data_IF_871068554026
#
_entry.id   IF_871068554026
#
_cell.length_a   1.000
_cell.length_b   1.000
_cell.length_c   1.000
_cell.angle_alpha   90.00
_cell.angle_beta   90.00
_cell.angle_gamma   90.00
#
_symmetry.space_group_name_H-M   'P 1'
#
loop_
_entity.id
_entity.type
_entity.pdbx_description
1 polymer ?
#
# COMPACT_ATOMS: atom_id res chain seq x y z
N UNK A 1 11.77 -18.82 -52.45
CA UNK A 1 11.69 -18.56 -51.03
C UNK A 1 11.06 -17.55 -50.28
N UNK A 2 9.40 -17.60 -49.17
CA UNK A 2 8.82 -16.53 -49.36
C UNK A 2 8.94 -16.64 -47.37
N UNK A 3 10.10 -15.92 -46.99
CA UNK A 3 10.04 -15.64 -45.32
C UNK A 3 9.22 -15.64 -44.15
N UNK A 4 8.44 -15.89 -43.66
CA UNK A 4 7.41 -15.66 -43.07
C UNK A 4 7.84 -15.30 -42.11
N UNK A 5 7.89 -13.79 -41.54
CA UNK A 5 8.47 -13.44 -40.13
C UNK A 5 7.17 -13.39 -39.39
N UNK A 6 7.88 -14.69 -38.24
CA UNK A 6 6.07 -14.45 -37.03
C UNK A 6 6.41 -13.53 -36.29
N UNK A 7 5.95 -12.46 -36.48
CA UNK A 7 6.38 -11.49 -35.42
C UNK A 7 5.30 -11.99 -34.07
N UNK A 8 5.74 -12.73 -33.04
CA UNK A 8 5.15 -12.89 -31.84
C UNK A 8 4.83 -11.67 -30.73
N UNK A 9 3.78 -11.31 -31.10
CA UNK A 9 3.48 -10.60 -29.73
C UNK A 9 2.98 -11.03 -28.36
N UNK A 10 4.53 -10.65 -27.59
CA UNK A 10 4.43 -11.02 -26.18
C UNK A 10 3.36 -10.02 -25.57
N UNK A 11 2.02 -10.78 -25.43
CA UNK A 11 1.09 -10.10 -24.68
C UNK A 11 1.23 -9.92 -22.99
N UNK A 12 1.99 -9.18 -23.08
CA UNK A 12 2.41 -9.13 -21.08
C UNK A 12 1.10 -8.57 -20.49
N UNK A 13 0.57 -9.73 -20.11
CA UNK A 13 -0.92 -9.45 -19.16
C UNK A 13 0.05 -8.26 -17.41
N UNK A 14 -0.39 -7.06 -17.72
CA UNK A 14 -0.30 -5.83 -17.02
C UNK A 14 -1.06 -6.10 -15.47
N UNK A 15 -0.39 -7.44 -14.77
CA UNK A 15 -1.44 -7.52 -13.42
C UNK A 15 -1.17 -5.74 -12.71
N UNK A 16 -2.23 -5.11 -12.40
CA UNK A 16 -2.35 -3.96 -11.71
C UNK A 16 -3.01 -4.87 -10.45
N UNK A 17 -2.13 -4.43 -8.73
CA UNK A 17 -2.52 -4.54 -7.42
C UNK A 17 -4.66 -3.97 -7.91
N UNK A 18 -5.13 -4.24 -8.40
CA UNK A 18 -6.21 -3.51 -8.13
C UNK A 18 -7.24 -4.07 -6.57
N UNK A 19 -6.81 -4.80 -6.58
CA UNK A 19 -7.52 -5.14 -4.89
C UNK A 19 -6.53 -5.08 -3.84
N UNK A 20 -5.43 -4.71 -3.83
CA UNK A 20 -4.63 -4.57 -2.15
C UNK A 20 -3.17 -5.06 -2.76
N UNK A 21 -2.01 -4.41 -1.74
CA UNK A 21 -0.92 -4.88 -2.31
C UNK A 21 -0.16 -6.62 -2.14
N UNK A 22 0.10 -7.02 -2.67
CA UNK A 22 0.74 -8.40 -2.34
C UNK A 22 1.24 -8.38 -1.23
N UNK A 23 1.02 -10.40 -1.10
CA UNK A 23 2.14 -10.50 0.66
C UNK A 23 3.53 -10.18 0.24
N UNK A 24 3.80 -10.62 -1.05
CA UNK A 24 5.28 -10.34 -1.47
C UNK A 24 5.98 -9.23 -1.28
N UNK A 25 5.37 -7.79 -0.99
CA UNK A 25 5.79 -7.01 -0.98
C UNK A 25 5.81 -6.61 0.99
N UNK A 26 5.46 -7.62 1.76
CA UNK A 26 5.09 -7.34 3.61
C UNK A 26 6.98 -6.78 3.74
N UNK A 27 7.73 -7.42 3.41
CA UNK A 27 9.40 -6.95 3.92
C UNK A 27 9.78 -5.18 2.94
N UNK A 28 9.31 -5.40 1.47
CA UNK A 28 10.28 -4.00 0.46
C UNK A 28 9.27 -2.74 0.85
N UNK A 29 7.82 -3.55 0.81
CA UNK A 29 6.86 -2.13 0.71
C UNK A 29 7.02 -1.27 -0.31
N UNK A 30 7.06 -1.45 -1.02
CA UNK A 30 7.55 -0.71 -2.49
C UNK A 30 6.73 -1.13 -3.61
N UNK A 31 6.24 -0.49 -4.25
CA UNK A 31 5.49 -1.07 -5.80
C UNK A 31 6.68 -1.56 -6.60
N UNK A 32 6.21 -2.73 -6.72
CA UNK A 32 7.02 -3.48 -7.98
C UNK A 32 6.36 -3.11 -9.25
N UNK A 33 6.92 -3.51 -10.23
CA UNK A 33 6.71 -4.12 -11.65
C UNK A 33 4.86 -3.98 -11.79
N UNK A 34 3.83 -4.02 -12.53
CA UNK A 34 4.10 -2.84 -13.26
C UNK A 34 4.20 -1.67 -12.82
N UNK A 35 4.46 -1.23 -11.38
CA UNK A 35 3.57 0.73 -11.17
C UNK A 35 4.91 1.52 -10.98
N UNK A 36 6.08 0.99 -11.82
CA UNK A 36 7.79 1.66 -12.12
C UNK A 36 8.50 1.89 -10.41
N UNK A 37 9.33 2.17 -10.74
CA UNK A 37 10.09 2.94 -9.61
C UNK A 37 9.82 3.57 -8.60
N UNK A 38 9.89 3.59 -7.28
CA UNK A 38 9.88 5.01 -6.62
C UNK A 38 10.31 5.47 -6.70
N UNK A 39 9.34 7.11 -6.40
CA UNK A 39 9.86 8.40 -6.51
C UNK A 39 10.69 9.01 -5.39
N UNK A 40 11.43 9.70 -5.89
CA UNK A 40 12.63 10.35 -5.34
C UNK A 40 12.31 11.83 -4.37
N UNK A 41 10.86 12.78 -5.29
CA UNK A 41 9.97 13.51 -4.30
C UNK A 41 9.42 13.21 -3.26
N UNK A 42 9.16 14.59 -2.52
CA UNK A 42 8.82 14.58 -0.78
C UNK A 42 7.56 14.12 -1.38
N UNK A 43 6.97 13.05 -0.15
CA UNK A 43 5.14 12.52 -0.91
C UNK A 43 4.46 13.87 -0.55
N UNK A 44 3.22 13.65 -1.75
CA UNK A 44 2.52 14.94 -1.59
C UNK A 44 1.31 14.23 -0.32
N UNK A 45 1.20 13.21 0.25
CA UNK A 45 0.71 12.65 1.28
C UNK A 45 1.33 12.59 3.25
N UNK A 46 0.50 12.62 3.44
CA UNK A 46 0.98 12.47 5.01
C UNK A 46 0.70 11.46 5.79
N UNK A 47 1.16 10.73 6.67
CA UNK A 47 0.60 9.51 7.64
C UNK A 47 0.44 10.07 9.43
N UNK A 48 -0.60 10.14 10.06
CA UNK A 48 -0.20 10.46 11.27
C UNK A 48 -1.28 9.68 12.27
N UNK A 49 -1.09 9.71 13.32
CA UNK A 49 -1.25 9.16 14.91
C UNK A 49 -2.03 9.69 15.99
N UNK A 50 -2.95 8.99 16.47
CA UNK A 50 -3.36 9.55 17.71
C UNK A 50 -2.14 9.37 18.91
N UNK A 51 -0.80 8.57 18.56
CA UNK A 51 0.07 8.47 19.30
C UNK A 51 0.73 9.20 19.58
N UNK A 52 0.18 10.06 20.17
CA UNK A 52 1.71 11.55 20.62
C UNK A 52 2.20 11.28 21.48
N UNK A 53 2.03 10.55 23.09
CA UNK A 53 2.92 10.38 23.47
C UNK A 53 4.06 8.66 23.03
N UNK A 54 3.77 8.46 21.92
CA UNK A 54 4.97 7.44 22.05
C UNK A 54 3.29 5.86 21.55
N UNK A 55 4.00 4.78 21.63
CA UNK A 55 3.46 3.12 21.23
C UNK A 55 3.22 2.49 22.86
N UNK A 56 2.40 2.78 22.73
CA UNK A 56 2.13 1.73 24.47
C UNK A 56 2.07 0.27 24.02
N UNK A 57 2.03 -0.96 24.07
CA UNK A 57 1.38 -2.28 23.80
C UNK A 57 0.08 -2.49 24.60
N UNK A 58 -0.36 -3.02 24.00
CA UNK A 58 -2.19 -3.71 23.96
C UNK A 58 -2.99 -2.17 24.06
N UNK A 59 -2.88 -0.88 23.77
CA UNK A 59 -3.46 0.11 23.30
C UNK A 59 -3.49 0.21 21.59
N UNK A 60 -5.08 0.53 21.40
CA UNK A 60 -5.65 1.06 19.93
C UNK A 60 -5.36 2.61 19.83
N UNK A 61 -4.39 2.47 18.65
CA UNK A 61 -4.29 3.78 18.08
C UNK A 61 -4.97 3.81 16.64
N UNK A 62 -5.54 5.38 15.97
CA UNK A 62 -5.51 5.40 14.86
C UNK A 62 -4.87 6.31 14.06
N UNK A 63 -4.45 5.39 12.46
CA UNK A 63 -3.85 5.80 11.93
C UNK A 63 -4.24 6.24 10.33
N UNK A 64 -4.09 7.89 10.19
CA UNK A 64 -4.95 8.54 9.07
C UNK A 64 -3.55 8.54 8.11
N UNK A 65 -4.14 8.25 6.25
CA UNK A 65 -3.43 8.73 5.69
C UNK A 65 -4.34 9.66 4.86
N UNK A 66 -3.64 11.17 4.90
CA UNK A 66 -3.88 12.23 3.97
C UNK A 66 -3.67 12.80 3.14
N UNK A 67 -3.91 13.77 2.14
CA UNK A 67 -3.11 14.72 1.81
C UNK A 67 -2.79 15.74 1.93
N UNK A 68 -1.05 16.09 1.88
CA UNK A 68 -0.63 17.67 2.60
C UNK A 68 -1.82 18.90 2.51
N UNK A 69 -2.00 18.51 0.92
CA UNK A 69 -2.65 19.85 0.74
C UNK A 69 -3.86 19.24 -0.90
N UNK A 70 -5.09 18.90 0.06
CA UNK A 70 -6.60 18.48 -0.80
C UNK A 70 -7.09 19.15 -2.49
N UNK A 71 -6.87 20.50 -2.49
CA UNK A 71 -6.68 21.32 -3.44
C UNK A 71 -6.27 20.76 -4.51
N UNK A 72 -4.58 20.03 -4.58
CA UNK A 72 -3.92 20.61 -5.51
C UNK A 72 -3.63 18.89 -5.39
N UNK A 73 -3.65 18.16 -4.11
CA UNK A 73 -3.41 16.88 -4.32
C UNK A 73 -3.81 15.28 -4.85
N UNK A 74 -3.75 15.03 -5.74
CA UNK A 74 -4.70 14.00 -6.54
C UNK A 74 -4.91 12.96 -5.33
N UNK A 75 -6.28 12.12 -5.58
CA UNK A 75 -6.59 11.20 -4.33
C UNK A 75 -5.27 9.82 -4.76
N UNK A 76 -4.88 9.12 -4.10
CA UNK A 76 -4.19 8.02 -4.29
C UNK A 76 -4.90 6.80 -4.07
N UNK A 77 -4.69 6.23 -5.55
CA UNK A 77 -5.64 5.00 -5.92
C UNK A 77 -5.25 3.39 -5.28
N UNK A 78 -4.01 3.63 -4.18
CA UNK A 78 -3.77 2.53 -3.50
C UNK A 78 -2.75 2.74 -2.20
N UNK A 79 -3.06 2.12 -0.84
CA UNK A 79 -2.15 1.78 -0.19
C UNK A 79 -1.44 0.46 0.47
N UNK A 80 -0.56 0.71 0.70
CA UNK A 80 0.61 -0.32 2.13
C UNK A 80 0.95 0.36 3.19
N UNK A 81 0.14 -0.38 4.56
CA UNK A 81 0.41 0.44 5.52
C UNK A 81 0.82 -0.94 6.54
N UNK A 82 2.12 -0.52 7.24
CA UNK A 82 2.22 -1.45 8.35
C UNK A 82 2.96 -0.27 9.89
N UNK A 83 2.85 -1.11 10.93
CA UNK A 83 3.60 -0.63 11.92
C UNK A 83 4.80 -1.16 12.46
N UNK A 84 6.03 -0.43 12.33
CA UNK A 84 7.36 -1.56 12.80
C UNK A 84 7.93 -0.98 14.07
N UNK A 85 8.72 -1.61 14.53
CA UNK A 85 9.82 -0.81 15.78
C UNK A 85 10.89 -0.32 14.44
N UNK A 86 11.73 0.86 14.79
CA UNK A 86 12.41 1.73 14.30
C UNK A 86 14.04 0.64 13.76
N UNK A 87 14.09 0.50 12.45
CA UNK A 87 15.35 -0.55 11.64
C UNK A 87 15.02 -1.57 12.22
N UNK A 88 13.97 -2.10 12.12
CA UNK A 88 13.27 -4.03 11.79
C UNK A 88 12.30 -3.70 10.33
N UNK A 89 12.50 -5.11 9.67
CA UNK A 89 11.16 -5.01 8.82
C UNK A 89 9.60 -5.82 9.28
N UNK A 90 9.87 -6.33 10.39
CA UNK A 90 8.98 -7.51 11.02
C UNK A 90 7.88 -6.21 11.42
N UNK A 91 6.51 -6.74 10.87
CA UNK A 91 4.97 -5.52 11.32
C UNK A 91 4.64 -6.22 12.61
N UNK A 92 4.60 -4.80 13.62
CA UNK A 92 4.06 -5.07 14.93
C UNK A 92 2.98 -5.18 15.16
N UNK A 93 2.15 -5.33 16.12
CA UNK A 93 0.42 -5.39 16.15
C UNK A 93 -0.49 -5.79 14.95
N UNK A 94 -1.23 -5.59 15.56
CA UNK A 94 -2.85 -5.98 14.43
C UNK A 94 -3.65 -4.20 13.99
N UNK A 95 -3.99 -4.54 12.75
CA UNK A 95 -5.29 -3.65 12.21
C UNK A 95 -6.71 -3.68 12.36
N UNK A 96 -7.21 -2.75 12.47
CA UNK A 96 -8.65 -2.75 12.02
C UNK A 96 -8.91 -1.90 11.56
N UNK A 97 -10.07 -2.12 10.17
CA UNK A 97 -10.37 -1.32 9.21
C UNK A 97 -11.58 -0.30 9.70
N UNK A 98 -11.73 0.36 9.43
CA UNK A 98 -13.03 1.39 9.70
C UNK A 98 -13.75 1.46 9.04
N UNK A 99 -13.37 1.26 7.41
CA UNK A 99 -14.07 1.00 6.49
C UNK A 99 -14.14 -0.15 5.56
N UNK A 100 -14.24 -1.06 5.67
CA UNK A 100 -13.92 -2.60 5.24
C UNK A 100 -14.79 -2.64 2.90
N UNK A 101 -14.95 -1.47 2.66
CA UNK A 101 -15.64 -1.08 1.44
C UNK A 101 -13.88 -0.60 0.93
N UNK A 102 -13.36 0.14 1.71
CA UNK A 102 -12.13 0.68 1.32
C UNK A 102 -11.02 -0.03 1.50
N UNK A 103 -10.87 -0.68 2.51
CA UNK A 103 -9.81 -1.21 3.34
C UNK A 103 -10.03 -2.80 3.22
N UNK A 104 -8.84 -3.30 3.51
CA UNK A 104 -8.64 -4.36 4.08
C UNK A 104 -7.14 -4.79 4.90
N UNK A 105 -7.76 -5.83 5.85
CA UNK A 105 -6.32 -6.33 6.62
C UNK A 105 -5.61 -7.37 5.19
N UNK A 106 -3.86 -7.55 5.71
CA UNK A 106 -3.08 -8.69 5.06
C UNK A 106 -2.41 -9.20 6.08
N UNK A 107 -1.72 -10.31 5.70
CA UNK A 107 -1.47 -11.18 7.26
C UNK A 107 0.07 -11.42 6.51
N UNK A 108 1.03 -10.39 6.99
CA UNK A 108 2.65 -10.39 6.68
C UNK A 108 3.25 -11.47 7.09
N UNK A 109 3.27 -11.09 8.57
CA UNK A 109 4.36 -12.33 9.82
C UNK A 109 3.37 -12.69 10.72
N UNK A 110 1.97 -11.96 10.81
CA UNK A 110 0.96 -12.29 11.62
C UNK A 110 -0.53 -12.04 11.11
N UNK A 111 -1.67 -12.44 11.56
CA UNK A 111 -3.04 -11.74 11.27
C UNK A 111 -3.27 -10.91 11.19
N UNK A 112 -3.43 -10.18 10.27
CA UNK A 112 -4.24 -8.40 10.28
C UNK A 112 -3.01 -7.81 10.26
N UNK A 113 -1.74 -8.29 10.25
CA UNK A 113 -0.30 -7.34 10.67
C UNK A 113 -0.38 -5.99 9.32
N UNK A 114 -0.91 -6.17 8.87
CA UNK A 114 -0.53 -5.09 7.60
C UNK A 114 -2.23 -4.69 7.37
N UNK A 115 -2.59 -3.62 6.93
CA UNK A 115 -3.56 -2.70 5.55
C UNK A 115 -3.24 -2.76 4.24
N UNK A 116 -3.88 -2.35 3.87
CA UNK A 116 -3.88 -1.85 2.20
C UNK A 116 -5.70 -1.68 1.61
N UNK A 117 -5.46 -0.74 0.65
CA UNK A 117 -6.57 -0.59 0.07
C UNK A 117 -7.07 -1.90 -0.85
N UNK A 118 -8.51 -2.07 -0.71
CA UNK A 118 -9.81 -3.14 -1.24
C UNK A 118 -9.68 -2.96 -2.70
N UNK A 119 -10.20 -1.49 -3.18
CA UNK A 119 -10.55 -1.15 -4.96
C UNK A 119 -10.08 -0.16 -5.15
N UNK A 120 -9.64 -0.13 -6.22
CA UNK A 120 -8.77 0.93 -6.86
C UNK A 120 -9.35 2.34 -6.62
N UNK A 121 -10.49 2.51 -6.52
CA UNK A 121 -11.64 3.88 -6.75
C UNK A 121 -12.11 4.72 -5.09
N UNK A 122 -11.44 4.15 -4.40
CA UNK A 122 -11.95 4.54 -3.11
C UNK A 122 -11.52 4.64 -2.10
N UNK A 123 -9.95 5.31 -2.10
CA UNK A 123 -9.76 5.96 -1.54
C UNK A 123 -9.23 7.42 -1.42
N UNK A 124 -10.95 8.25 -1.41
CA UNK A 124 -10.71 9.37 -0.83
C UNK A 124 -10.54 9.81 0.36
N UNK A 125 -10.26 11.19 1.06
CA UNK A 125 -9.64 10.97 2.53
C UNK A 125 -10.96 10.64 2.99
#
# INVERSE_FOLDING_TARGET
MLAIVAVMCCIQTVVGYSSGAATTQCVQMTPQSPHGLSQATASPYQITTNASSGYVPGRTYTVTISKINSASTPDFKGFFCQVRQVGLTTPVGTFDVADGNKAQTRDCTSTASSVTHKNKNTVTD
#
